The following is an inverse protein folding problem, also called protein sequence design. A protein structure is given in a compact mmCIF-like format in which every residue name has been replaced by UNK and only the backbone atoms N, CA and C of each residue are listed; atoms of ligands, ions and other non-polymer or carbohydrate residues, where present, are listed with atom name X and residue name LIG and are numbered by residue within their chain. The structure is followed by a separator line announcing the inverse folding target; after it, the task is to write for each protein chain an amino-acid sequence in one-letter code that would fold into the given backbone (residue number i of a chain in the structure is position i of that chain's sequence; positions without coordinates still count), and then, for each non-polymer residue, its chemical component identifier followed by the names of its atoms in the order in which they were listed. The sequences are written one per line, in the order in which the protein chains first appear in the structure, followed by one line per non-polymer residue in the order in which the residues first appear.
data_IF_113686884665
#
_entry.id   IF_113686884665
#
_cell.length_a   1.000
_cell.length_b   1.000
_cell.length_c   1.000
_cell.angle_alpha   90.00
_cell.angle_beta   90.00
_cell.angle_gamma   90.00
#
_symmetry.space_group_name_H-M   'P 1'
#
loop_
_entity.id
_entity.type
_entity.pdbx_description
1 polymer ?
#
# COMPACT_ATOMS: atom_id res chain seq x y z
N UNK A 1 -7.61 4.32 6.89
CA UNK A 1 -6.93 5.47 7.06
C UNK A 1 -6.56 6.76 8.14
N UNK A 2 -5.51 6.41 8.80
CA UNK A 2 -5.44 7.34 9.94
C UNK A 2 -4.00 8.32 9.80
N UNK A 3 -4.36 9.30 10.14
CA UNK A 3 -2.93 10.12 10.68
C UNK A 3 -2.85 10.90 11.65
N UNK A 4 -1.52 10.97 12.37
CA UNK A 4 -0.66 11.95 13.29
C UNK A 4 0.07 12.43 13.31
N UNK A 5 0.29 13.71 13.41
CA UNK A 5 1.41 14.74 13.12
C UNK A 5 2.18 14.65 14.62
N UNK A 6 3.41 14.11 14.08
CA UNK A 6 3.82 13.64 15.93
C UNK A 6 5.09 14.44 15.74
N UNK A 7 5.93 15.64 14.79
CA UNK A 7 6.52 16.24 15.36
C UNK A 7 6.62 17.64 14.36
N UNK A 8 6.83 18.98 14.83
CA UNK A 8 6.21 20.04 13.98
C UNK A 8 7.63 21.01 14.47
N UNK A 9 8.82 20.51 14.05
CA UNK A 9 9.70 21.96 14.68
C UNK A 9 10.35 22.61 13.23
N UNK A 10 10.01 23.95 12.81
CA UNK A 10 10.30 25.23 11.93
C UNK A 10 9.48 24.37 10.57
N UNK A 11 10.68 24.25 9.44
CA UNK A 11 10.32 23.65 8.51
C UNK A 11 9.79 21.95 8.08
N UNK A 12 9.99 21.31 9.49
CA UNK A 12 10.14 19.70 9.11
C UNK A 12 9.15 19.30 10.09
N UNK A 13 7.92 18.63 9.24
CA UNK A 13 7.11 18.16 9.78
C UNK A 13 6.93 16.67 9.15
N UNK A 14 6.67 15.90 11.02
CA UNK A 14 6.42 14.83 10.83
C UNK A 14 5.23 13.85 11.08
N UNK A 15 5.13 13.20 9.93
CA UNK A 15 3.85 12.36 10.14
C UNK A 15 3.68 10.61 9.99
N UNK A 16 2.70 10.29 11.25
CA UNK A 16 2.68 8.92 11.54
C UNK A 16 1.41 8.35 10.53
N UNK A 17 1.36 7.30 9.95
CA UNK A 17 0.49 6.87 8.52
C UNK A 17 -0.13 5.58 8.99
N UNK A 18 -1.11 5.14 8.94
CA UNK A 18 -1.77 3.96 9.93
C UNK A 18 -2.62 3.60 8.44
N UNK A 19 -2.21 2.50 8.10
CA UNK A 19 -3.20 2.24 6.94
C UNK A 19 -3.74 0.81 7.53
N UNK A 20 -5.25 0.55 7.93
CA UNK A 20 -5.65 -0.67 8.07
C UNK A 20 -5.60 -2.17 7.09
N UNK A 21 -4.95 -2.91 7.56
CA UNK A 21 -4.95 -4.34 7.20
C UNK A 21 -6.23 -4.47 6.14
N UNK A 22 -7.20 -4.71 6.61
CA UNK A 22 -8.55 -4.35 5.81
C UNK A 22 -8.67 -3.77 4.54
N UNK A 23 -8.15 -2.64 4.71
CA UNK A 23 -8.22 -1.39 2.99
C UNK A 23 -6.75 -2.13 2.24
N UNK A 24 -5.59 -2.98 2.96
CA UNK A 24 -4.86 -3.69 1.80
C UNK A 24 -5.11 -4.56 1.59
N UNK A 25 -6.11 -5.78 1.87
CA UNK A 25 -6.31 -6.91 1.72
C UNK A 25 -7.34 -6.45 0.95
N UNK A 26 -8.46 -5.28 0.61
CA UNK A 26 -9.38 -5.12 -0.17
C UNK A 26 -8.61 -4.94 -1.38
N UNK A 27 -7.48 -3.99 -1.51
CA UNK A 27 -6.87 -3.85 -2.65
C UNK A 27 -6.20 -4.70 -3.21
N UNK A 28 -5.20 -5.69 -2.65
CA UNK A 28 -4.84 -7.08 -2.80
C UNK A 28 -5.88 -7.57 -3.69
N UNK A 29 -6.90 -7.75 -3.19
CA UNK A 29 -7.90 -8.49 -3.88
C UNK A 29 -9.13 -8.40 -5.28
N UNK A 30 -8.68 -6.48 -5.25
CA UNK A 30 -8.98 -6.44 -6.35
C UNK A 30 -7.56 -6.92 -7.37
N UNK A 31 -6.01 -5.95 -7.07
CA UNK A 31 -5.13 -5.83 -7.92
C UNK A 31 -4.94 -7.78 -8.28
N UNK A 32 -5.09 -8.67 -7.83
CA UNK A 32 -5.36 -10.16 -8.36
C UNK A 32 -6.17 -10.55 -9.27
N UNK A 33 -7.84 -9.97 -9.39
CA UNK A 33 -8.56 -9.83 -10.14
C UNK A 33 -8.21 -9.18 -10.94
N UNK A 34 -7.24 -8.17 -11.27
CA UNK A 34 -6.98 -7.64 -12.92
C UNK A 34 -6.11 -8.27 -13.38
N UNK A 35 -5.26 -9.22 -12.32
CA UNK A 35 -4.11 -10.13 -12.49
C UNK A 35 -4.42 -11.34 -13.65
N UNK A 36 -5.68 -12.35 -12.83
CA UNK A 36 -6.50 -12.84 -13.10
C UNK A 36 -6.56 -13.14 -15.03
N UNK A 37 -6.61 -12.21 -15.41
CA UNK A 37 -7.28 -11.08 -17.05
C UNK A 37 -5.74 -11.39 -17.78
N UNK A 38 -4.93 -10.50 -17.17
CA UNK A 38 -3.78 -10.57 -18.00
C UNK A 38 -3.16 -11.69 -17.80
N UNK A 39 -2.33 -12.89 -16.90
CA UNK A 39 -1.61 -13.28 -16.52
C UNK A 39 -2.20 -14.90 -16.75
N UNK A 40 -1.15 -15.37 -17.62
CA UNK A 40 -0.96 -17.44 -18.20
C UNK A 40 -0.58 -18.28 -17.25
N UNK A 41 -1.21 -18.91 -16.86
CA UNK A 41 -1.02 -19.78 -15.82
C UNK A 41 -1.21 -21.45 -16.56
N UNK A 42 -0.18 -22.21 -17.00
CA UNK A 42 -0.36 -23.47 -17.25
C UNK A 42 -1.42 -23.95 -16.22
N UNK A 43 -2.18 -25.01 -16.82
CA UNK A 43 -3.14 -25.73 -16.22
C UNK A 43 -4.46 -25.36 -15.99
N UNK A 44 -4.33 -23.69 -16.65
CA UNK A 44 -6.10 -22.90 -16.93
C UNK A 44 -6.02 -22.35 -17.46
N UNK A 45 -7.44 -21.73 -18.02
CA UNK A 45 -7.81 -21.31 -19.45
C UNK A 45 -7.61 -20.23 -18.42
N UNK A 46 -6.96 -19.09 -19.51
CA UNK A 46 -6.56 -17.75 -19.06
C UNK A 46 -8.21 -17.01 -18.85
N UNK A 47 -7.94 -16.47 -17.62
CA UNK A 47 -9.14 -15.63 -16.94
C UNK A 47 -9.66 -16.38 -15.82
N UNK A 48 -9.70 -17.85 -15.91
CA UNK A 48 -10.40 -18.74 -14.96
C UNK A 48 -9.14 -19.51 -14.16
N UNK A 49 -8.46 -18.46 -13.52
CA UNK A 49 -7.70 -18.88 -12.56
C UNK A 49 -8.46 -18.73 -10.53
N UNK A 50 -8.33 -19.69 -10.04
CA UNK A 50 -8.88 -19.50 -9.09
C UNK A 50 -8.25 -18.27 -8.13
N UNK A 51 -8.32 -17.54 -7.00
CA UNK A 51 -7.86 -16.38 -6.04
C UNK A 51 -7.13 -16.80 -5.89
N UNK A 52 -7.34 -18.00 -4.81
CA UNK A 52 -6.07 -18.52 -3.98
C UNK A 52 -4.99 -19.22 -4.99
N UNK A 53 -4.94 -19.86 -5.75
CA UNK A 53 -3.71 -20.16 -6.41
C UNK A 53 -3.02 -18.71 -6.84
N UNK A 54 -3.70 -17.75 -7.60
CA UNK A 54 -3.19 -16.45 -7.86
C UNK A 54 -2.67 -15.94 -6.52
N UNK A 55 -2.96 -15.34 -5.71
CA UNK A 55 -2.64 -15.59 -4.46
C UNK A 55 -1.51 -16.18 -3.78
N UNK A 56 -1.15 -17.45 -4.30
CA UNK A 56 0.19 -18.51 -3.41
C UNK A 56 1.12 -18.15 -4.23
N UNK A 57 0.37 -17.94 -5.89
CA UNK A 57 2.35 -17.64 -7.32
C UNK A 57 2.30 -15.93 -6.92
N UNK A 58 1.05 -14.99 -6.60
CA UNK A 58 1.50 -13.88 -7.18
C UNK A 58 1.37 -12.89 -5.56
N UNK A 59 1.08 -13.17 -4.92
CA UNK A 59 -0.11 -12.35 -3.35
C UNK A 59 0.93 -11.59 -2.75
N UNK A 60 2.76 -12.16 -2.60
CA UNK A 60 3.61 -11.46 -2.10
C UNK A 60 4.00 -10.25 -2.97
N UNK A 61 4.21 -10.33 -4.36
CA UNK A 61 4.37 -9.19 -5.27
C UNK A 61 2.97 -8.06 -5.65
N UNK A 62 1.92 -8.72 -5.38
CA UNK A 62 0.91 -7.91 -5.43
C UNK A 62 0.95 -7.42 -4.11
N UNK A 63 1.20 -7.55 -2.86
CA UNK A 63 0.98 -7.25 -1.31
C UNK A 63 2.29 -5.94 -1.70
N UNK A 64 3.18 -6.24 -2.37
CA UNK A 64 4.16 -4.95 -2.36
C UNK A 64 4.21 -3.92 -2.96
N UNK A 65 3.34 -4.20 -4.40
CA UNK A 65 2.42 -3.08 -5.02
C UNK A 65 1.67 -2.17 -4.81
N UNK A 66 1.16 -2.91 -3.91
CA UNK A 66 -0.09 -2.71 -3.31
C UNK A 66 0.46 -1.47 -2.28
N UNK A 67 1.41 -1.44 -1.41
CA UNK A 67 1.62 -1.09 -0.20
C UNK A 67 2.33 0.07 -0.68
N UNK A 68 3.37 -0.53 -1.54
CA UNK A 68 3.92 0.85 -2.34
C UNK A 68 2.56 1.65 -3.04
N UNK A 69 1.89 1.80 -3.66
CA UNK A 69 0.74 2.50 -4.08
C UNK A 69 0.17 2.77 -3.09
N UNK A 70 -0.08 2.48 -1.47
CA UNK A 70 -0.55 3.00 -0.77
C UNK A 70 -0.10 3.63 -0.23
N UNK A 71 1.30 3.90 -0.36
CA UNK A 71 2.19 4.93 0.37
C UNK A 71 2.56 5.89 -0.47
N UNK A 72 2.27 6.08 -1.83
CA UNK A 72 1.93 7.44 -2.62
C UNK A 72 0.98 8.06 -2.30
N UNK A 73 -0.01 7.37 -2.42
CA UNK A 73 -1.74 7.84 -2.80
C UNK A 73 -1.79 8.35 -0.89
N UNK A 74 -1.24 7.99 -0.24
CA UNK A 74 -1.18 8.61 1.17
C UNK A 74 -0.67 9.62 1.17
N UNK A 75 0.79 9.36 0.99
CA UNK A 75 1.49 10.75 0.34
C UNK A 75 0.68 12.00 -0.22
N UNK A 76 0.31 11.80 -0.88
CA UNK A 76 -0.18 12.65 -2.32
C UNK A 76 -1.62 13.21 -1.35
N UNK A 77 -2.10 12.85 -0.49
CA UNK A 77 -3.63 12.75 0.51
C UNK A 77 -3.32 13.16 1.30
N UNK A 78 -1.95 13.26 1.94
CA UNK A 78 -1.84 14.00 3.26
C UNK A 78 -1.44 15.45 2.57
N UNK A 79 -0.57 15.56 1.76
CA UNK A 79 -0.19 17.05 1.13
C UNK A 79 -1.36 18.12 0.75
N UNK A 80 -2.04 17.04 0.37
CA UNK A 80 -3.28 18.18 -0.14
C UNK A 80 -4.37 18.58 0.89
N UNK A 81 -4.48 17.06 2.00
CA UNK A 81 -5.37 17.55 2.74
C UNK A 81 -4.98 18.74 3.53
N UNK A 82 -3.59 18.63 3.90
CA UNK A 82 -3.00 19.67 5.11
C UNK A 82 -2.53 20.91 4.48
N UNK A 83 -2.92 21.08 2.47
CA UNK A 83 -2.23 22.16 2.19
C UNK A 83 -0.90 22.02 2.39
N UNK A 84 0.09 21.36 2.45
CA UNK A 84 1.55 21.26 2.13
C UNK A 84 2.03 21.69 1.32
N UNK A 85 3.26 22.45 1.32
CA UNK A 85 3.81 23.22 0.25
C UNK A 85 5.15 22.15 0.03
N UNK A 86 5.72 21.23 -0.35
CA UNK A 86 6.56 20.23 -0.30
C UNK A 86 7.70 20.78 -0.75
N UNK A 87 9.41 21.07 -0.11
CA UNK A 87 10.12 21.29 -0.35
C UNK A 87 10.97 20.43 -1.29
N UNK A 88 11.18 19.28 -0.37
CA UNK A 88 11.54 18.21 -1.15
C UNK A 88 10.62 16.78 -1.43
N UNK A 89 11.14 15.83 -1.84
CA UNK A 89 9.89 14.26 -1.93
C UNK A 89 10.35 14.00 -0.71
N UNK A 90 9.22 13.70 0.11
CA UNK A 90 8.89 13.29 1.20
C UNK A 90 9.68 11.64 1.54
N UNK A 91 10.38 11.86 2.58
CA UNK A 91 11.49 10.28 3.29
C UNK A 91 10.18 9.71 3.66
N UNK A 92 9.80 8.48 3.16
CA UNK A 92 9.77 7.47 3.79
C UNK A 92 9.98 6.62 4.20
N UNK A 93 9.69 6.14 5.81
CA UNK A 93 10.53 5.10 6.56
C UNK A 93 9.46 4.15 6.55
N UNK A 94 9.17 2.92 6.31
CA UNK A 94 8.25 1.89 7.14
C UNK A 94 9.41 1.20 8.47
N UNK A 95 8.07 1.21 9.16
CA UNK A 95 8.85 0.15 10.05
C UNK A 95 9.29 -1.13 10.11
N UNK A 96 10.80 -1.35 10.92
CA UNK A 96 11.22 -2.67 10.43
C UNK A 96 10.79 -3.83 12.00
N UNK A 97 10.03 -3.19 12.73
CA UNK A 97 9.68 -3.80 14.05
C UNK A 97 8.36 -3.74 13.46
N UNK A 98 7.68 -5.93 13.57
CA UNK A 98 6.94 -6.17 13.36
C UNK A 98 5.90 -5.98 14.66
N UNK A 99 6.18 -5.47 15.62
CA UNK A 99 5.21 -4.88 16.78
C UNK A 99 4.59 -3.53 16.18
N UNK A 100 4.96 -2.65 15.87
CA UNK A 100 4.92 -1.60 15.30
C UNK A 100 3.59 -1.27 14.18
N UNK A 101 3.66 -2.42 13.27
CA UNK A 101 3.10 -2.96 12.42
C UNK A 101 1.41 -3.77 12.64
N UNK A 102 1.99 -4.54 13.94
CA UNK A 102 0.00 -5.12 14.58
C UNK A 102 -0.28 -3.87 15.37
N UNK A 103 0.40 -3.40 15.67
CA UNK A 103 -0.73 -1.84 16.39
C UNK A 103 -1.33 -1.27 15.95
#
# INVERSE_FOLDING_TARGET
MQVTETASEGLRREYKVVVPAQELDAKVNERLHELKDRVRINGFRPGKVPVDHLRRVYGRAAMAEVIEAAIREGNSKLVGDNKLRLAMEPKVTLPTDEAEVEG
#
